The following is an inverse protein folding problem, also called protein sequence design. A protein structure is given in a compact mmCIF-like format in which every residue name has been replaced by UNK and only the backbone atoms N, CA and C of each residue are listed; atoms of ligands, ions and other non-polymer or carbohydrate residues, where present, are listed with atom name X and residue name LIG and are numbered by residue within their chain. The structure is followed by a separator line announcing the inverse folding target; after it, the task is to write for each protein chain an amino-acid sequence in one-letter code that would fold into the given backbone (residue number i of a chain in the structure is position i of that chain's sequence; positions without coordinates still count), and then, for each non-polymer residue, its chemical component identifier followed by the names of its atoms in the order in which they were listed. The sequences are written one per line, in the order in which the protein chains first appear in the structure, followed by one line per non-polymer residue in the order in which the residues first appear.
data_IF_681538837836
#
_entry.id   IF_681538837836
#
_cell.length_a   1.000
_cell.length_b   1.000
_cell.length_c   1.000
_cell.angle_alpha   90.00
_cell.angle_beta   90.00
_cell.angle_gamma   90.00
#
_symmetry.space_group_name_H-M   'P 1'
#
loop_
_entity.id
_entity.type
_entity.pdbx_description
1 polymer ?
#
# COMPACT_ATOMS: atom_id res chain seq x y z
N UNK A 1 11.50 -13.94 31.88
CA UNK A 1 11.03 -12.72 31.03
C UNK A 1 9.82 -13.29 29.77
N UNK A 2 8.86 -12.95 29.64
CA UNK A 2 7.81 -13.31 28.85
C UNK A 2 7.48 -13.29 27.57
N UNK A 3 7.49 -14.31 26.49
CA UNK A 3 7.06 -13.51 25.13
C UNK A 3 5.84 -13.15 24.59
N UNK A 4 5.86 -11.86 24.24
CA UNK A 4 4.60 -11.07 23.89
C UNK A 4 3.62 -11.96 23.31
N UNK A 5 4.13 -12.82 21.84
CA UNK A 5 3.48 -13.73 20.34
C UNK A 5 2.48 -14.86 21.73
N UNK A 6 3.51 -15.49 22.53
CA UNK A 6 2.58 -16.66 23.06
C UNK A 6 2.53 -16.97 24.16
N UNK A 7 3.06 -15.53 24.92
CA UNK A 7 2.67 -15.91 26.72
C UNK A 7 4.13 -16.80 27.14
N UNK A 8 4.86 -17.51 26.43
CA UNK A 8 5.78 -18.50 26.95
C UNK A 8 6.71 -17.85 28.01
N UNK A 9 7.04 -18.47 29.08
CA UNK A 9 7.55 -17.76 30.45
C UNK A 9 9.15 -17.73 29.76
N UNK A 10 9.78 -18.56 29.05
CA UNK A 10 11.33 -18.59 28.27
C UNK A 10 11.19 -17.51 27.21
N UNK A 11 11.32 -16.47 27.24
CA UNK A 11 11.65 -15.37 26.20
C UNK A 11 13.21 -14.76 26.00
N UNK A 12 14.26 -15.49 25.75
CA UNK A 12 15.55 -14.67 26.01
C UNK A 12 15.96 -13.62 25.01
N UNK A 13 15.27 -13.95 23.68
CA UNK A 13 15.14 -12.71 22.27
C UNK A 13 14.48 -11.33 23.08
N UNK A 14 14.99 -10.11 22.00
CA UNK A 14 14.31 -9.06 22.46
C UNK A 14 13.88 -8.47 20.90
N UNK A 15 12.68 -8.00 20.46
CA UNK A 15 12.35 -7.23 19.38
C UNK A 15 13.43 -5.84 19.16
N UNK A 16 13.44 -5.66 18.14
CA UNK A 16 14.48 -4.29 17.90
C UNK A 16 13.61 -3.01 17.61
N UNK A 17 12.18 -3.58 17.08
CA UNK A 17 11.30 -2.05 17.24
C UNK A 17 10.56 -1.45 18.81
N UNK A 18 10.18 -2.34 19.25
CA UNK A 18 10.18 -2.43 20.79
C UNK A 18 10.03 -2.91 21.86
N UNK A 19 11.16 -3.47 22.14
CA UNK A 19 12.25 -3.92 23.03
C UNK A 19 11.49 -5.15 23.41
N UNK A 20 10.58 -5.34 23.46
CA UNK A 20 9.76 -6.27 23.83
C UNK A 20 10.55 -7.66 23.98
N UNK A 21 9.96 -9.14 24.50
CA UNK A 21 10.37 -10.25 24.29
C UNK A 21 9.82 -11.56 23.95
N UNK A 22 10.66 -12.22 23.26
CA UNK A 22 10.33 -13.40 22.48
C UNK A 22 11.01 -14.45 22.46
N UNK A 23 10.47 -15.96 22.20
CA UNK A 23 11.04 -17.09 22.76
C UNK A 23 12.20 -17.36 21.38
N UNK A 24 11.20 -17.54 20.35
CA UNK A 24 11.94 -17.96 18.90
C UNK A 24 11.60 -16.78 17.49
N UNK A 25 12.10 -17.69 16.89
CA UNK A 25 11.90 -16.77 15.25
C UNK A 25 10.22 -17.18 14.70
N UNK A 26 9.71 -18.22 15.04
CA UNK A 26 8.32 -17.59 14.37
C UNK A 26 7.60 -16.60 15.03
N UNK A 27 7.74 -16.43 16.85
CA UNK A 27 6.98 -15.34 17.29
C UNK A 27 8.03 -13.82 16.63
N UNK A 28 9.13 -14.06 16.13
CA UNK A 28 9.94 -13.09 15.61
C UNK A 28 9.29 -12.32 14.40
N UNK A 29 8.76 -12.94 13.70
CA UNK A 29 7.72 -12.56 12.65
C UNK A 29 6.37 -12.60 12.89
N UNK A 30 5.47 -13.09 13.57
CA UNK A 30 4.65 -12.84 13.41
C UNK A 30 4.44 -11.81 14.49
N UNK A 31 5.32 -10.83 15.22
CA UNK A 31 5.41 -9.55 15.40
C UNK A 31 5.03 -8.52 14.58
N UNK A 32 3.88 -8.10 14.53
CA UNK A 32 3.97 -6.60 13.90
C UNK A 32 3.89 -5.49 14.86
N UNK A 33 4.72 -4.99 15.03
CA UNK A 33 5.30 -3.42 15.66
C UNK A 33 4.58 -2.65 15.18
N UNK A 34 3.19 -2.06 15.62
CA UNK A 34 2.14 -0.93 14.94
C UNK A 34 2.78 0.30 16.43
N UNK A 35 4.13 1.23 16.55
CA UNK A 35 4.62 2.30 17.10
C UNK A 35 3.69 3.20 16.91
N UNK A 36 2.36 3.01 17.90
CA UNK A 36 2.05 4.23 18.69
C UNK A 36 2.65 4.47 19.69
N UNK A 37 3.66 6.11 19.45
CA UNK A 37 4.18 6.60 19.79
C UNK A 37 3.40 7.57 21.27
N UNK A 38 3.18 6.15 22.61
CA UNK A 38 3.22 6.82 23.81
C UNK A 38 4.24 7.19 24.37
N UNK A 39 4.94 8.68 24.20
CA UNK A 39 5.57 9.37 24.85
C UNK A 39 5.59 9.05 26.83
N UNK A 40 6.30 9.28 27.62
CA UNK A 40 7.43 9.63 28.28
C UNK A 40 7.96 8.99 29.41
N UNK A 41 9.30 8.74 29.80
CA UNK A 41 9.82 8.59 31.22
C UNK A 41 11.51 8.00 30.72
N UNK A 42 12.19 9.12 30.80
CA UNK A 42 13.09 10.21 30.99
C UNK A 42 14.10 8.97 31.82
N UNK A 43 15.56 9.23 30.78
CA UNK A 43 16.67 9.19 31.34
C UNK A 43 17.59 9.65 29.65
N UNK A 44 18.15 11.43 30.10
CA UNK A 44 19.39 12.10 28.88
C UNK A 44 20.50 11.33 29.11
N UNK A 45 21.37 11.99 27.81
CA UNK A 45 20.89 13.12 27.18
C UNK A 45 22.21 12.57 25.68
N UNK A 46 21.93 13.52 25.08
CA UNK A 46 22.37 13.63 23.59
C UNK A 46 22.67 12.18 22.33
N UNK A 47 22.01 13.17 21.82
CA UNK A 47 22.38 13.17 19.89
C UNK A 47 21.05 14.01 19.23
N UNK A 48 21.28 15.15 18.57
CA UNK A 48 20.45 15.79 17.64
C UNK A 48 20.40 14.86 16.29
N UNK A 49 19.80 14.16 16.06
CA UNK A 49 19.31 13.91 14.58
C UNK A 49 17.83 14.18 13.99
N UNK A 50 17.64 15.54 13.98
CA UNK A 50 16.74 15.90 13.32
C UNK A 50 16.26 14.95 11.63
N UNK A 51 15.54 14.30 12.09
CA UNK A 51 14.92 13.35 10.68
C UNK A 51 13.40 14.29 10.09
N UNK A 52 13.16 14.85 9.11
CA UNK A 52 12.30 15.57 9.20
C UNK A 52 11.05 14.66 8.52
N UNK A 53 9.59 14.57 8.69
CA UNK A 53 8.68 14.81 7.83
C UNK A 53 8.14 13.65 7.15
N UNK A 54 7.21 13.05 7.67
CA UNK A 54 5.83 12.80 7.27
C UNK A 54 6.07 12.76 5.54
N UNK A 55 6.35 11.19 5.33
CA UNK A 55 6.08 10.64 3.32
C UNK A 55 4.37 10.49 3.97
N UNK A 56 3.81 12.09 3.30
CA UNK A 56 2.52 12.15 2.54
C UNK A 56 2.39 11.23 1.28
N UNK A 57 1.90 10.19 1.75
CA UNK A 57 1.41 9.34 0.36
C UNK A 57 0.37 10.41 -0.54
N UNK A 58 1.20 11.08 -1.74
CA UNK A 58 1.08 12.14 -2.32
C UNK A 58 -0.22 10.93 -2.99
N UNK A 59 -1.39 11.56 -2.59
CA UNK A 59 -2.52 11.04 -3.81
C UNK A 59 -2.91 11.61 -4.85
N UNK A 60 -2.03 10.33 -6.08
CA UNK A 60 -2.38 10.74 -7.36
C UNK A 60 -3.38 10.44 -7.51
N UNK A 61 -4.48 11.87 -7.97
CA UNK A 61 -5.67 11.89 -8.46
C UNK A 61 -5.32 11.60 -9.59
N UNK A 62 -6.33 11.20 -9.99
CA UNK A 62 -6.66 11.63 -11.52
C UNK A 62 -7.02 12.65 -12.10
N UNK A 63 -6.97 13.46 -13.27
CA UNK A 63 -7.68 14.12 -13.79
C UNK A 63 -9.13 14.20 -13.95
N UNK A 64 -9.74 15.33 -14.32
CA UNK A 64 -11.06 14.45 -14.64
C UNK A 64 -11.34 14.01 -16.26
N UNK A 65 -9.82 14.52 -16.71
CA UNK A 65 -9.95 13.36 -18.61
C UNK A 65 -10.17 11.92 -18.29
N UNK A 66 -8.70 11.93 -17.82
CA UNK A 66 -8.39 10.57 -17.19
C UNK A 66 -9.61 10.12 -17.05
N UNK A 67 -10.07 10.50 -15.65
CA UNK A 67 -11.33 9.63 -15.33
C UNK A 67 -12.37 9.50 -16.21
N UNK A 68 -12.85 10.96 -17.15
CA UNK A 68 -13.61 10.74 -18.72
C UNK A 68 -13.19 9.69 -19.67
N UNK A 69 -11.97 9.91 -20.08
CA UNK A 69 -11.59 8.49 -20.64
C UNK A 69 -11.60 6.95 -19.91
N UNK A 70 -11.51 6.71 -18.78
CA UNK A 70 -11.58 5.12 -17.91
C UNK A 70 -13.13 5.08 -18.14
N UNK A 71 -13.84 6.06 -18.01
CA UNK A 71 -15.26 5.76 -18.14
C UNK A 71 -15.81 5.52 -19.79
N UNK A 72 -15.11 6.18 -20.88
CA UNK A 72 -15.63 6.12 -21.98
C UNK A 72 -14.77 4.68 -22.91
N UNK A 73 -13.96 3.97 -21.79
CA UNK A 73 -13.48 3.20 -22.91
C UNK A 73 -13.99 1.58 -22.42
N UNK A 74 -14.32 1.35 -23.36
CA UNK A 74 -15.51 -0.08 -23.79
C UNK A 74 -15.21 -1.40 -23.12
N UNK A 75 -13.53 -1.46 -23.56
CA UNK A 75 -13.30 -2.63 -23.07
C UNK A 75 -13.12 -2.18 -21.49
N UNK A 76 -12.71 -1.96 -20.61
CA UNK A 76 -12.11 -1.59 -19.19
C UNK A 76 -13.54 -1.81 -18.73
N UNK A 77 -14.84 -1.65 -19.44
CA UNK A 77 -16.34 -1.76 -18.66
C UNK A 77 -16.74 -3.05 -19.02
N UNK A 78 -15.97 -3.60 -20.06
CA UNK A 78 -16.07 -5.04 -20.17
C UNK A 78 -15.08 -5.60 -19.07
N UNK A 79 -14.33 -5.37 -19.09
CA UNK A 79 -13.26 -6.37 -18.12
C UNK A 79 -14.03 -5.95 -16.57
N UNK A 80 -14.37 -4.53 -16.17
CA UNK A 80 -15.16 -4.46 -15.21
C UNK A 80 -16.96 -5.28 -14.77
N UNK A 81 -17.44 -5.93 -15.76
CA UNK A 81 -18.35 -6.75 -15.52
C UNK A 81 -18.25 -7.90 -15.20
N UNK A 82 -17.13 -8.23 -14.84
CA UNK A 82 -16.64 -9.43 -14.40
C UNK A 82 -16.38 -9.05 -12.27
N UNK A 83 -17.35 -10.09 -11.77
CA UNK A 83 -17.89 -10.07 -10.38
C UNK A 83 -16.62 -10.41 -9.66
N UNK A 84 -15.77 -11.34 -9.95
CA UNK A 84 -14.46 -11.31 -9.47
C UNK A 84 -13.45 -10.09 -9.12
N UNK A 85 -13.12 -9.67 -10.17
CA UNK A 85 -12.52 -8.38 -10.70
C UNK A 85 -13.06 -7.41 -9.76
N UNK A 86 -14.26 -6.73 -9.06
CA UNK A 86 -15.19 -6.13 -8.38
C UNK A 86 -14.82 -6.34 -6.70
N UNK A 87 -15.01 -7.86 -7.10
CA UNK A 87 -14.32 -8.12 -5.78
C UNK A 87 -12.87 -7.85 -5.13
N UNK A 88 -12.07 -8.10 -5.97
CA UNK A 88 -10.64 -8.27 -6.00
C UNK A 88 -10.45 -6.60 -5.63
N UNK A 89 -11.12 -5.35 -6.46
CA UNK A 89 -10.76 -4.11 -5.99
C UNK A 89 -11.45 -3.60 -4.84
N UNK A 90 -12.76 -4.30 -4.57
CA UNK A 90 -13.12 -3.47 -3.60
C UNK A 90 -12.17 -3.89 -2.20
N UNK A 91 -11.77 -5.40 -2.15
CA UNK A 91 -10.98 -5.90 -1.24
C UNK A 91 -9.64 -5.16 -1.62
N UNK A 92 -9.22 -4.44 -2.41
CA UNK A 92 -8.09 -3.90 -2.07
C UNK A 92 -8.50 -2.27 -1.79
N UNK A 93 -9.23 -1.98 -2.22
CA UNK A 93 -9.07 -0.04 -1.43
C UNK A 93 -10.20 -0.28 -0.15
N UNK A 94 -10.80 -1.77 0.71
CA UNK A 94 -11.17 -1.33 1.78
C UNK A 94 -9.88 -2.21 2.79
N UNK A 95 -8.55 -2.25 1.91
CA UNK A 95 -7.47 -2.87 2.79
C UNK A 95 -6.73 -2.29 4.15
N UNK A 96 -6.23 -1.99 4.82
CA UNK A 96 -5.39 -1.19 5.38
C UNK A 96 -3.98 -1.03 5.00
N UNK A 97 -3.50 -2.21 3.93
CA UNK A 97 -2.83 -2.10 3.11
C UNK A 97 -2.90 -2.18 1.92
N UNK A 98 -3.43 -1.84 0.81
CA UNK A 98 -4.00 -2.02 -0.61
C UNK A 98 -2.80 -2.69 -1.32
N UNK A 99 -1.31 -1.81 -1.47
CA UNK A 99 -0.16 -3.17 -1.80
C UNK A 99 -0.28 -4.30 -1.43
N UNK A 100 -0.12 -4.65 -0.03
CA UNK A 100 -0.31 -6.22 0.01
C UNK A 100 -1.63 -7.42 -0.32
N UNK A 101 -2.23 -6.33 -0.39
CA UNK A 101 -4.02 -7.05 -0.15
C UNK A 101 -3.85 -7.20 -2.08
N UNK A 102 -3.12 -6.41 -2.87
CA UNK A 102 -3.03 -6.55 -4.63
C UNK A 102 -2.16 -7.56 -5.00
N UNK A 103 -0.70 -7.73 -3.96
CA UNK A 103 0.24 -8.70 -4.67
C UNK A 103 -0.18 -9.89 -5.24
N UNK A 104 -1.45 -10.65 -4.09
CA UNK A 104 -1.56 -11.85 -4.81
C UNK A 104 -2.08 -12.08 -6.14
N UNK A 105 -2.91 -11.11 -6.02
CA UNK A 105 -3.83 -10.62 -7.71
C UNK A 105 -2.72 -9.82 -8.68
N UNK A 106 -1.03 -9.61 -8.51
CA UNK A 106 -0.59 -9.32 -9.71
C UNK A 106 0.04 -10.43 -10.61
N UNK A 107 0.05 -11.80 -10.61
CA UNK A 107 0.23 -12.61 -11.19
C UNK A 107 -0.95 -13.27 -11.85
N UNK A 108 -2.24 -12.84 -11.81
CA UNK A 108 -3.28 -13.04 -12.53
C UNK A 108 -3.39 -12.22 -14.22
N UNK A 109 -3.51 -13.07 -14.92
CA UNK A 109 -3.53 -12.74 -16.19
C UNK A 109 -4.69 -11.60 -16.80
N UNK A 110 -5.46 -11.82 -16.18
CA UNK A 110 -7.44 -11.08 -15.96
C UNK A 110 -6.92 -9.34 -15.43
N UNK A 111 -6.39 -9.98 -14.40
CA UNK A 111 -5.72 -8.48 -13.65
C UNK A 111 -4.70 -7.81 -13.97
N UNK A 112 -3.68 -8.71 -14.37
CA UNK A 112 -2.79 -7.66 -15.33
C UNK A 112 -2.71 -6.83 -16.37
N UNK A 113 -3.58 -7.83 -17.10
CA UNK A 113 -4.50 -7.47 -18.20
C UNK A 113 -5.08 -6.00 -18.15
N UNK A 114 -6.10 -6.02 -16.92
CA UNK A 114 -7.00 -4.62 -16.70
C UNK A 114 -6.20 -3.37 -16.22
N UNK A 115 -5.00 -4.04 -15.23
CA UNK A 115 -3.86 -2.87 -15.23
C UNK A 115 -3.54 -2.15 -16.09
N UNK A 116 -3.00 -3.36 -17.06
CA UNK A 116 -2.29 -2.58 -18.16
C UNK A 116 -3.34 -1.95 -19.40
N UNK A 117 -4.51 -2.43 -19.23
CA UNK A 117 -5.91 -1.21 -19.88
C UNK A 117 -6.02 -0.08 -19.86
N UNK A 118 -5.72 0.03 -18.09
CA UNK A 118 -6.18 1.01 -17.08
C UNK A 118 -4.83 2.01 -17.87
N UNK A 119 -3.61 1.37 -17.44
CA UNK A 119 -2.57 2.46 -17.63
C UNK A 119 -2.45 3.00 -19.23
N UNK A 120 -2.62 1.98 -20.32
CA UNK A 120 -2.59 2.79 -21.43
C UNK A 120 -3.69 3.26 -21.94
N UNK A 121 -5.17 3.65 -21.25
CA UNK A 121 -6.21 4.71 -21.38
C UNK A 121 -5.43 5.95 -20.44
N UNK A 122 -4.72 5.86 -19.77
CA UNK A 122 -4.62 7.00 -18.77
C UNK A 122 -3.31 7.78 -19.59
N UNK A 123 -2.64 6.30 -19.91
CA UNK A 123 -1.63 7.41 -21.30
C UNK A 123 -1.89 8.39 -22.36
N UNK A 124 -3.10 7.63 -22.81
CA UNK A 124 -3.49 8.06 -24.02
C UNK A 124 -4.50 9.75 -23.99
N UNK A 125 -4.57 9.67 -22.13
CA UNK A 125 -5.64 10.56 -21.96
C UNK A 125 -4.99 12.02 -21.35
N UNK A 126 -3.36 11.71 -20.73
CA UNK A 126 -2.00 12.78 -20.92
C UNK A 126 -1.56 13.44 -22.30
N UNK A 127 -1.83 13.14 -23.22
CA UNK A 127 -1.11 13.53 -24.21
C UNK A 127 -2.09 14.70 -24.68
N UNK A 128 -1.76 15.87 -24.69
CA UNK A 128 -2.10 17.45 -25.44
C UNK A 128 -2.31 17.40 -26.80
N UNK A 129 -4.03 17.26 -27.48
CA UNK A 129 -3.42 17.68 -28.83
C UNK A 129 -2.42 18.41 -29.05
N UNK A 130 -1.59 17.66 -30.41
CA UNK A 130 -0.67 18.62 -30.37
C UNK A 130 -1.98 20.08 -31.79
N UNK A 131 -1.19 21.15 -31.07
CA UNK A 131 -2.02 22.33 -31.34
C UNK A 131 -2.09 22.25 -33.17
N UNK A 132 -3.12 21.97 -33.31
CA UNK A 132 -3.16 22.16 -35.19
C UNK A 132 -3.78 23.42 -35.20
N UNK A 133 -2.01 24.45 -35.23
CA UNK A 133 -2.17 26.02 -35.57
C UNK A 133 -1.70 26.00 -36.58
N UNK A 134 -2.63 25.58 -37.41
CA UNK A 134 -2.27 25.64 -39.04
C UNK A 134 -2.49 27.32 -39.57
N UNK A 135 -2.17 28.22 -38.92
CA UNK A 135 -2.15 29.77 -39.98
C UNK A 135 -0.77 30.63 -40.08
#
# INVERSE_FOLDING_TARGET
MVCVECNADAAPYRFKCCGRNFCSVPCYKTHSCVVEAATTGANEPHTSYVVPESTKTEEVQLTEAQVEALKGDEKLRSMLSNDTLRKVLRTVVSSPDPLSAMAPYMHDEFFSGFVTQVMDTLGNADEPRPNDNMS
#
